data_IF_119021703407
#
_entry.id   IF_119021703407
#
_cell.length_a   1.000
_cell.length_b   1.000
_cell.length_c   1.000
_cell.angle_alpha   90.00
_cell.angle_beta   90.00
_cell.angle_gamma   90.00
#
_symmetry.space_group_name_H-M   'P 1'
#
loop_
_entity.id
_entity.type
_entity.pdbx_description
1 polymer ?
#
# COMPACT_ATOMS: atom_id res chain seq x y z
N UNK A 1 -30.72 20.60 -40.77
CA UNK A 1 -31.67 20.29 -39.90
C UNK A 1 -32.08 18.70 -39.81
N UNK A 2 -31.78 17.93 -39.36
CA UNK A 2 -31.28 17.96 -38.05
C UNK A 2 -31.12 16.37 -37.36
N UNK A 3 -30.46 15.40 -37.61
CA UNK A 3 -30.06 14.26 -36.89
C UNK A 3 -29.69 13.89 -35.73
N UNK A 4 -30.46 13.98 -34.90
CA UNK A 4 -29.97 13.58 -33.43
C UNK A 4 -31.20 12.88 -32.82
N UNK A 5 -30.55 11.26 -32.37
CA UNK A 5 -31.43 10.64 -31.54
C UNK A 5 -30.75 11.48 -30.03
N UNK A 6 -31.80 11.20 -29.10
CA UNK A 6 -32.57 11.22 -27.79
C UNK A 6 -30.61 10.41 -26.87
N UNK A 7 -30.34 10.96 -26.24
CA UNK A 7 -28.74 10.03 -25.38
C UNK A 7 -29.96 9.42 -24.26
N UNK A 8 -29.54 7.93 -24.22
CA UNK A 8 -29.89 6.85 -23.45
C UNK A 8 -28.76 7.26 -21.83
N UNK A 9 -29.84 7.38 -20.82
CA UNK A 9 -29.15 7.88 -19.21
C UNK A 9 -28.28 6.43 -18.77
N UNK A 10 -27.86 4.87 -19.98
CA UNK A 10 -27.50 4.20 -19.27
C UNK A 10 -26.14 4.04 -19.24
N UNK A 11 -25.22 4.55 -18.68
CA UNK A 11 -24.00 5.06 -17.65
C UNK A 11 -23.69 5.50 -16.35
N UNK A 12 -24.38 5.37 -15.40
CA UNK A 12 -23.75 5.79 -14.03
C UNK A 12 -22.47 4.69 -14.38
N UNK A 13 -21.48 5.37 -14.61
CA UNK A 13 -20.10 4.58 -14.04
C UNK A 13 -20.34 4.38 -12.59
N UNK A 14 -20.62 3.43 -12.07
CA UNK A 14 -20.39 2.86 -10.52
C UNK A 14 -18.37 3.58 -10.25
N UNK A 15 -17.87 4.20 -10.04
CA UNK A 15 -16.99 4.72 -9.16
C UNK A 15 -16.59 3.62 -8.45
N UNK A 16 -17.52 3.15 -7.59
CA UNK A 16 -17.59 2.49 -6.02
C UNK A 16 -16.68 1.24 -6.47
N UNK A 17 -16.68 0.56 -7.17
CA UNK A 17 -16.09 -0.97 -7.78
C UNK A 17 -14.71 -0.39 -8.23
N UNK A 18 -14.46 0.38 -8.94
CA UNK A 18 -13.26 0.72 -9.17
C UNK A 18 -11.62 0.61 -8.95
N UNK A 19 -11.80 1.04 -7.72
CA UNK A 19 -11.22 1.62 -6.45
C UNK A 19 -10.00 0.64 -6.71
N UNK A 20 -10.28 -0.88 -6.25
CA UNK A 20 -9.62 -1.87 -6.08
C UNK A 20 -9.31 -2.67 -7.34
N UNK A 21 -8.86 -2.04 -8.71
CA UNK A 21 -7.66 -3.03 -9.34
C UNK A 21 -6.81 -3.40 -8.73
N UNK A 22 -6.44 -4.65 -7.87
CA UNK A 22 -5.39 -4.91 -7.79
C UNK A 22 -4.25 -4.61 -8.41
N UNK A 23 -2.90 -4.09 -7.76
CA UNK A 23 -2.32 -3.80 -8.90
C UNK A 23 -1.57 -5.33 -9.08
N UNK A 24 -1.79 -5.83 -10.62
CA UNK A 24 -1.18 -6.82 -10.09
C UNK A 24 0.66 -6.85 -11.17
N UNK A 25 1.39 -6.69 -9.69
CA UNK A 25 2.96 -7.27 -10.29
C UNK A 25 2.68 -8.54 -10.94
N UNK A 26 3.30 -8.32 -11.87
CA UNK A 26 3.18 -9.74 -13.01
C UNK A 26 4.39 -10.88 -12.19
N UNK A 27 4.61 -11.50 -10.89
CA UNK A 27 5.78 -12.28 -10.75
C UNK A 27 6.40 -12.61 -12.25
N UNK A 28 7.58 -12.08 -12.10
CA UNK A 28 8.41 -12.42 -13.22
C UNK A 28 8.58 -11.29 -14.72
N UNK A 29 7.69 -10.82 -14.87
CA UNK A 29 8.06 -9.82 -15.35
C UNK A 29 8.61 -8.87 -15.44
N UNK A 30 10.14 -8.62 -16.18
CA UNK A 30 11.06 -7.44 -15.74
C UNK A 30 10.12 -5.75 -15.81
N UNK A 31 10.73 -4.85 -14.66
CA UNK A 31 10.13 -4.02 -15.07
C UNK A 31 11.31 -3.07 -15.51
N UNK A 32 10.79 -2.50 -16.46
CA UNK A 32 11.81 -2.02 -17.46
C UNK A 32 12.78 -0.78 -16.70
N UNK A 33 11.88 0.21 -16.19
CA UNK A 33 12.89 1.01 -15.68
C UNK A 33 13.61 1.48 -14.38
N UNK A 34 14.65 2.20 -15.04
CA UNK A 34 15.86 2.78 -14.50
C UNK A 34 15.67 3.49 -13.80
N UNK A 35 16.67 3.68 -12.27
CA UNK A 35 16.93 4.63 -11.67
C UNK A 35 17.43 5.39 -11.97
N UNK A 36 17.72 7.28 -12.00
CA UNK A 36 18.23 8.56 -12.44
C UNK A 36 19.88 7.87 -12.84
N UNK A 37 20.92 6.72 -12.38
CA UNK A 37 22.00 6.65 -12.84
C UNK A 37 21.89 5.49 -13.89
N UNK A 38 20.75 5.24 -14.74
CA UNK A 38 20.65 4.16 -15.42
C UNK A 38 21.06 2.78 -14.95
N UNK A 39 20.97 2.37 -13.73
CA UNK A 39 20.57 0.79 -13.21
C UNK A 39 18.98 0.70 -12.76
N UNK A 40 18.76 -1.09 -13.35
CA UNK A 40 17.56 -1.46 -12.70
C UNK A 40 17.04 -1.02 -11.92
N UNK A 41 16.03 -1.17 -11.20
CA UNK A 41 15.10 -1.00 -10.15
C UNK A 41 14.93 -2.51 -9.93
N UNK A 42 15.45 -2.35 -8.66
CA UNK A 42 14.81 -4.35 -7.53
C UNK A 42 13.42 -4.04 -7.48
N UNK A 43 12.83 -4.80 -7.47
CA UNK A 43 11.54 -5.17 -6.85
C UNK A 43 11.35 -6.48 -5.60
N UNK A 44 10.73 -5.81 -4.90
CA UNK A 44 10.20 -6.40 -3.38
C UNK A 44 8.42 -6.43 -3.84
N UNK A 45 8.53 -7.65 -3.82
CA UNK A 45 6.36 -7.96 -3.57
C UNK A 45 6.30 -8.11 -2.25
N UNK A 46 5.94 -7.18 -1.69
CA UNK A 46 5.04 -7.08 0.47
C UNK A 46 3.72 -7.60 -0.51
N UNK A 47 3.31 -8.54 -0.28
CA UNK A 47 2.09 -9.11 -0.08
C UNK A 47 0.45 -8.29 0.89
N UNK A 48 -0.35 -8.08 0.21
CA UNK A 48 -1.25 -7.36 1.26
C UNK A 48 -2.13 -8.14 2.32
N UNK A 49 -2.58 -7.58 3.43
CA UNK A 49 -2.92 -8.51 4.44
C UNK A 49 -4.04 -8.81 3.95
N UNK A 50 -4.60 -10.85 3.88
CA UNK A 50 -5.62 -11.40 3.83
C UNK A 50 -7.00 -10.87 4.55
N UNK A 51 -6.77 -10.57 6.05
CA UNK A 51 -7.93 -10.52 7.14
C UNK A 51 -7.16 -9.33 8.05
N UNK A 52 -7.59 -8.30 7.31
CA UNK A 52 -7.09 -6.96 8.62
C UNK A 52 -8.42 -7.10 9.21
N UNK A 53 -7.65 -6.49 10.56
CA UNK A 53 -8.92 -6.17 12.01
C UNK A 53 -9.97 -5.31 11.59
N UNK A 54 -9.65 -3.80 10.30
CA UNK A 54 -10.44 -2.88 10.27
C UNK A 54 -10.98 -3.35 8.95
N UNK A 55 -12.07 -2.91 8.90
CA UNK A 55 -13.18 -3.34 7.70
C UNK A 55 -13.90 -2.00 7.22
N UNK A 56 -13.10 -0.75 7.62
CA UNK A 56 -14.07 0.61 6.95
C UNK A 56 -13.66 0.31 5.41
N UNK A 57 -15.10 0.64 4.73
CA UNK A 57 -14.79 0.16 3.24
C UNK A 57 -14.00 1.33 2.34
N UNK A 58 -13.63 2.57 3.13
CA UNK A 58 -12.19 3.51 2.64
C UNK A 58 -10.72 2.93 3.23
N UNK A 59 -10.80 1.85 3.98
CA UNK A 59 -9.52 1.65 4.45
C UNK A 59 -8.86 0.65 3.38
N UNK A 60 -7.69 1.05 2.95
CA UNK A 60 -6.66 0.08 2.15
C UNK A 60 -5.85 -0.29 2.59
N UNK A 61 -5.50 -1.44 3.74
CA UNK A 61 -4.63 -1.81 4.56
C UNK A 61 -3.44 -2.55 3.22
N UNK A 62 -2.66 -1.77 3.69
CA UNK A 62 -1.37 -2.07 2.73
C UNK A 62 0.05 -1.99 3.60
N UNK A 63 0.71 -3.20 3.63
CA UNK A 63 1.73 -3.10 4.09
C UNK A 63 2.85 -2.03 3.49
N UNK A 64 2.50 -1.69 2.24
CA UNK A 64 4.15 -0.50 1.42
C UNK A 64 3.71 0.81 2.67
N UNK A 65 2.47 1.15 3.56
CA UNK A 65 2.39 1.92 4.20
C UNK A 65 2.69 2.13 5.13
N UNK A 66 4.31 1.74 5.41
CA UNK A 66 4.95 1.57 6.51
C UNK A 66 5.49 2.78 7.00
N UNK A 67 6.26 3.14 8.09
CA UNK A 67 7.12 4.30 8.80
C UNK A 67 8.39 3.98 8.96
N UNK A 68 9.34 5.01 8.30
CA UNK A 68 10.79 4.28 8.88
C UNK A 68 11.78 5.30 9.35
N UNK A 69 11.76 5.41 10.96
CA UNK A 69 12.05 6.38 11.51
C UNK A 69 13.88 6.00 12.01
N UNK A 70 14.39 6.63 12.37
CA UNK A 70 15.62 6.78 12.68
C UNK A 70 16.42 5.18 13.06
N UNK A 71 15.40 4.25 13.67
CA UNK A 71 16.27 3.14 14.59
C UNK A 71 15.42 2.39 14.10
N UNK A 72 13.75 2.54 13.44
CA UNK A 72 12.69 1.34 13.52
C UNK A 72 12.17 1.51 12.03
N UNK A 73 11.12 0.21 11.53
CA UNK A 73 10.23 0.35 10.44
C UNK A 73 8.91 0.15 11.78
N UNK A 74 7.72 0.44 11.52
CA UNK A 74 6.77 0.55 12.20
C UNK A 74 5.64 0.13 11.10
N UNK A 75 5.04 -1.39 11.36
CA UNK A 75 3.50 -1.60 10.53
C UNK A 75 3.47 -3.00 11.22
N UNK A 76 1.84 -2.30 11.45
CA UNK A 76 0.96 -3.84 11.72
C UNK A 76 -0.59 -3.45 11.69
N UNK A 77 -1.34 -4.77 10.99
CA UNK A 77 -2.16 -4.53 10.29
C UNK A 77 -3.46 -5.83 11.16
N UNK A 78 -2.63 -6.36 12.22
CA UNK A 78 -3.62 -7.34 12.94
C UNK A 78 -3.88 -8.83 12.33
N UNK A 79 -3.54 -9.13 11.25
CA UNK A 79 -3.20 -10.22 10.30
C UNK A 79 -1.68 -10.61 11.33
N UNK A 80 -2.14 -12.27 11.77
CA UNK A 80 -0.68 -12.37 12.36
C UNK A 80 -0.19 -12.51 11.53
N UNK A 81 -0.63 -13.82 10.77
CA UNK A 81 0.23 -14.67 9.70
C UNK A 81 1.22 -13.73 8.57
N UNK A 82 -0.18 -12.47 8.02
CA UNK A 82 0.17 -11.52 7.11
C UNK A 82 1.78 -10.54 7.82
N UNK A 83 1.46 -10.15 9.18
CA UNK A 83 2.26 -9.20 9.75
C UNK A 83 3.47 -9.80 10.19
N UNK A 84 3.38 -11.14 10.18
CA UNK A 84 4.72 -11.83 10.41
C UNK A 84 5.97 -12.40 9.17
N UNK A 85 5.15 -12.47 7.67
CA UNK A 85 5.69 -12.26 6.11
C UNK A 85 6.34 -10.73 6.10
N UNK A 86 5.31 -9.69 6.35
CA UNK A 86 5.82 -8.65 6.01
C UNK A 86 6.79 -8.16 7.01
N UNK A 87 7.05 -8.48 8.42
CA UNK A 87 7.63 -8.16 9.77
C UNK A 87 9.18 -8.49 8.75
N UNK A 88 9.19 -10.03 8.52
CA UNK A 88 10.42 -11.28 8.30
C UNK A 88 10.86 -10.33 6.72
N UNK A 89 9.73 -9.84 5.50
CA UNK A 89 10.67 -9.40 4.61
C UNK A 89 11.37 -8.07 4.83
N UNK A 90 10.55 -7.27 5.52
CA UNK A 90 11.09 -5.38 5.98
C UNK A 90 12.27 -5.95 6.77
N UNK A 91 12.86 -6.91 7.40
CA UNK A 91 13.93 -7.30 8.38
C UNK A 91 15.02 -7.72 7.46
N UNK A 92 15.00 -8.04 6.01
CA UNK A 92 15.34 -8.27 5.05
C UNK A 92 15.98 -7.39 4.37
N UNK A 93 15.02 -6.35 4.12
CA UNK A 93 15.26 -4.94 3.52
C UNK A 93 16.75 -4.02 4.29
N UNK A 94 15.86 -3.71 5.40
CA UNK A 94 16.12 -3.09 6.99
C UNK A 94 17.27 -3.99 7.91
N UNK A 95 18.22 -4.32 7.57
CA UNK A 95 18.99 -5.42 8.69
C UNK A 95 19.34 -4.50 9.85
N UNK A 96 19.39 -3.54 9.80
CA UNK A 96 20.24 -2.68 10.83
C UNK A 96 19.17 -1.88 11.67
N UNK A 97 17.74 -2.03 11.37
CA UNK A 97 16.35 -1.91 12.07
C UNK A 97 15.99 -2.27 12.72
N UNK A 98 15.16 -1.45 13.46
CA UNK A 98 13.96 -3.22 14.26
C UNK A 98 12.78 -2.91 13.78
N UNK A 99 12.10 -3.75 13.49
CA UNK A 99 10.94 -4.43 13.19
C UNK A 99 9.69 -4.00 14.26
N UNK A 100 9.32 -3.10 14.17
CA UNK A 100 8.13 -2.94 15.11
C UNK A 100 6.69 -2.70 15.20
N UNK A 101 5.93 -3.91 15.39
CA UNK A 101 4.60 -3.93 15.66
C UNK A 101 3.76 -2.97 16.22
N UNK A 102 3.14 -2.32 15.60
CA UNK A 102 2.25 -1.09 15.96
C UNK A 102 0.93 -1.15 15.67
N UNK A 103 -0.04 -1.74 16.44
CA UNK A 103 -1.01 -1.50 16.33
C UNK A 103 -1.65 -0.37 15.81
N UNK A 104 -2.29 0.20 14.29
CA UNK A 104 -2.72 1.32 13.71
C UNK A 104 -3.89 1.01 13.25
N UNK A 105 -5.11 0.95 13.83
CA UNK A 105 -5.80 0.06 13.20
C UNK A 105 -7.36 1.76 13.17
N UNK A 106 -6.85 2.71 14.80
CA UNK A 106 -7.65 3.68 14.52
C UNK A 106 -7.42 4.58 13.28
N UNK A 107 -6.17 4.53 13.17
CA UNK A 107 -5.42 5.54 11.31
C UNK A 107 -5.99 4.31 10.34
N UNK A 108 -6.18 3.69 10.80
CA UNK A 108 -6.98 2.49 9.34
C UNK A 108 -8.63 2.73 9.11
N UNK A 109 -9.20 3.16 10.19
CA UNK A 109 -11.00 3.26 10.49
C UNK A 109 -10.64 4.93 10.24
N UNK A 110 -10.13 5.57 10.06
CA UNK A 110 -9.97 6.78 9.65
C UNK A 110 -9.85 7.19 8.05
N UNK A 111 -9.48 5.73 7.38
CA UNK A 111 -9.30 5.65 5.91
C UNK A 111 -7.64 5.97 6.04
N UNK A 112 -6.74 6.28 6.50
CA UNK A 112 -5.59 6.30 6.67
C UNK A 112 -4.65 5.23 7.05
N UNK A 113 -3.14 5.34 7.09
CA UNK A 113 -2.05 4.57 7.68
C UNK A 113 -1.17 5.45 8.43
N UNK A 114 -0.01 4.45 9.05
CA UNK A 114 1.06 5.30 9.73
C UNK A 114 2.05 6.25 8.90
N UNK A 115 2.38 5.71 7.53
CA UNK A 115 2.83 6.41 6.76
C UNK A 115 2.21 7.65 6.56
N UNK A 116 0.58 7.95 6.47
CA UNK A 116 0.28 9.08 5.75
C UNK A 116 -0.10 10.13 7.07
N UNK A 117 0.25 9.71 8.78
CA UNK A 117 0.19 10.55 9.37
C UNK A 117 1.21 10.89 10.27
N UNK A 118 2.70 10.49 9.49
CA UNK A 118 3.92 10.87 10.06
C UNK A 118 4.80 11.96 8.52
N UNK A 119 5.61 12.80 9.31
CA UNK A 119 6.18 13.52 8.58
C UNK A 119 7.79 13.32 8.59
N UNK A 120 9.37 13.40 8.23
CA UNK A 120 10.14 13.05 8.35
C UNK A 120 10.68 14.35 8.71
N UNK A 121 11.85 14.73 9.42
CA UNK A 121 12.56 15.62 9.25
C UNK A 121 13.64 15.56 9.20
N UNK A 122 14.62 15.92 8.50
CA UNK A 122 16.07 15.05 8.16
C UNK A 122 16.54 16.32 9.51
N UNK A 123 17.88 15.69 10.10
CA UNK A 123 18.81 16.30 10.87
C UNK A 123 19.85 17.10 10.44
N UNK A 124 19.97 18.22 10.19
CA UNK A 124 21.00 19.24 10.33
C UNK A 124 22.44 18.92 10.98
#
# INVERSE_FOLDING_TARGET
MGWGEPFSTNGACDTRRAAQRRCTVRKGRPFGSLNATGKRLALTILPDPTAPRVKAADFVASYVNYYVCNGAVIAEFGDKAADERAANMLAKLYPVLEIVALNVDTLGETGGGIHCATHEQPKV
#
